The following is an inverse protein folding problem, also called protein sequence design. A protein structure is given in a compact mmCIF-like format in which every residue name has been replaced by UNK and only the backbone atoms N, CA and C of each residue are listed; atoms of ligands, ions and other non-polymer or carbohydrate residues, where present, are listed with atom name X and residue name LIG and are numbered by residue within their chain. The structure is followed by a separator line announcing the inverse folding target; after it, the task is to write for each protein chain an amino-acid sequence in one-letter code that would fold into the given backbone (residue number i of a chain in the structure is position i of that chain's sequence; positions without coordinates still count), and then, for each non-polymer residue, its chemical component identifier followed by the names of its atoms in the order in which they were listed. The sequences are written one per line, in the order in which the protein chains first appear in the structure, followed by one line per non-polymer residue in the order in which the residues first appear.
data_IF_031657816896
#
_entry.id   IF_031657816896
#
_cell.length_a   1.000
_cell.length_b   1.000
_cell.length_c   1.000
_cell.angle_alpha   90.00
_cell.angle_beta   90.00
_cell.angle_gamma   90.00
#
_symmetry.space_group_name_H-M   'P 1'
#
loop_
_entity.id
_entity.type
_entity.pdbx_description
1 polymer ?
#
# COMPACT_ATOMS: atom_id res chain seq x y z
N UNK A 1 -17.82 -5.84 -16.52
CA UNK A 1 -17.79 -5.59 -14.61
C UNK A 1 -18.86 -4.50 -15.02
N UNK A 2 -18.20 -3.39 -15.40
CA UNK A 2 -18.56 -1.84 -15.31
C UNK A 2 -19.78 -1.65 -15.99
N UNK A 3 -20.36 -2.89 -17.05
CA UNK A 3 -21.76 -2.71 -17.08
C UNK A 3 -22.85 -2.91 -15.88
N UNK A 4 -22.20 -3.73 -15.72
CA UNK A 4 -23.37 -4.38 -14.54
C UNK A 4 -23.41 -3.68 -12.85
N UNK A 5 -21.93 -2.58 -12.90
CA UNK A 5 -21.57 -2.28 -11.91
C UNK A 5 -23.05 -0.14 -12.00
N UNK A 6 -22.40 0.07 -13.23
CA UNK A 6 -23.61 1.19 -13.68
C UNK A 6 -25.14 0.56 -13.54
N UNK A 7 -25.63 -0.38 -14.22
CA UNK A 7 -26.89 -0.98 -13.87
C UNK A 7 -27.25 -0.84 -11.92
N UNK A 8 -26.29 -1.77 -11.44
CA UNK A 8 -26.62 -1.50 -9.64
C UNK A 8 -26.64 0.07 -9.76
N UNK A 9 -25.78 1.27 -9.87
CA UNK A 9 -25.48 2.45 -9.33
C UNK A 9 -27.59 3.37 -10.03
N UNK A 10 -27.04 2.79 -10.90
CA UNK A 10 -28.84 3.51 -11.60
C UNK A 10 -30.06 3.50 -10.77
N UNK A 11 -29.87 1.36 -10.68
CA UNK A 11 -31.11 1.20 -9.48
C UNK A 11 -31.12 2.15 -8.40
N UNK A 12 -29.88 2.13 -7.57
CA UNK A 12 -29.71 2.75 -6.11
C UNK A 12 -30.23 4.12 -6.38
N UNK A 13 -29.74 4.96 -7.22
CA UNK A 13 -30.11 6.37 -7.60
C UNK A 13 -31.47 6.58 -7.86
N UNK A 14 -32.72 5.47 -8.31
CA UNK A 14 -34.01 5.61 -8.33
C UNK A 14 -34.85 5.30 -6.35
N UNK A 15 -33.81 4.59 -5.96
CA UNK A 15 -34.28 4.76 -4.80
C UNK A 15 -33.81 5.71 -4.07
N UNK A 16 -33.21 7.09 -4.70
CA UNK A 16 -32.89 7.84 -3.93
C UNK A 16 -31.43 8.76 -3.40
N UNK A 17 -30.78 7.42 -3.67
CA UNK A 17 -29.08 8.29 -3.94
C UNK A 17 -28.77 9.31 -4.54
N UNK A 18 -28.13 9.90 -4.05
CA UNK A 18 -27.39 11.89 -4.66
C UNK A 18 -26.25 11.16 -5.32
N UNK A 19 -25.56 10.00 -5.12
CA UNK A 19 -24.09 9.73 -5.44
C UNK A 19 -23.40 8.87 -5.24
N UNK A 20 -23.12 7.56 -5.74
CA UNK A 20 -22.59 6.49 -6.03
C UNK A 20 -21.50 6.08 -6.60
N UNK A 21 -20.14 5.61 -5.93
CA UNK A 21 -19.01 5.25 -6.51
C UNK A 21 -19.18 3.05 -6.30
N UNK A 22 -18.81 2.66 -7.25
CA UNK A 22 -18.56 1.45 -7.13
C UNK A 22 -17.05 1.12 -7.49
N UNK A 23 -16.73 0.11 -6.56
CA UNK A 23 -14.97 -0.45 -6.78
C UNK A 23 -15.12 -1.86 -6.62
N UNK A 24 -14.54 -2.09 -8.12
CA UNK A 24 -14.31 -4.02 -8.61
C UNK A 24 -12.64 -4.27 -8.44
N UNK A 25 -12.95 -5.40 -7.36
CA UNK A 25 -11.36 -5.37 -6.94
C UNK A 25 -11.43 -7.19 -7.88
N UNK A 26 -10.33 -7.69 -7.91
CA UNK A 26 -9.68 -8.73 -8.41
C UNK A 26 -8.30 -9.00 -8.89
N UNK A 27 -8.09 -9.22 -7.37
CA UNK A 27 -6.79 -9.34 -7.16
C UNK A 27 -5.88 -10.76 -6.79
N UNK A 28 -4.59 -10.77 -7.28
CA UNK A 28 -3.97 -12.24 -7.12
C UNK A 28 -2.58 -11.84 -6.17
N UNK A 29 -2.70 -12.45 -5.01
CA UNK A 29 -1.46 -12.32 -4.44
C UNK A 29 -0.93 -13.23 -4.19
N UNK A 30 0.28 -13.02 -4.32
CA UNK A 30 1.65 -14.83 -4.11
C UNK A 30 2.66 -14.22 -3.53
N UNK A 31 2.96 -15.40 -2.44
CA UNK A 31 3.36 -15.30 -1.05
C UNK A 31 4.23 -16.48 -1.19
N UNK A 32 5.79 -16.36 -0.97
CA UNK A 32 6.71 -17.42 -0.93
C UNK A 32 7.82 -16.79 0.42
N UNK A 33 7.75 -17.93 1.49
CA UNK A 33 8.57 -17.58 2.23
C UNK A 33 9.47 -18.76 2.90
N UNK A 34 10.55 -18.61 2.86
CA UNK A 34 11.18 -19.76 3.19
C UNK A 34 12.21 -19.24 5.20
N UNK A 35 12.03 -20.35 5.79
CA UNK A 35 13.20 -19.84 6.89
C UNK A 35 14.23 -21.07 7.14
N UNK A 36 15.03 -20.76 7.40
CA UNK A 36 16.23 -21.38 7.56
C UNK A 36 15.95 -22.92 6.15
N UNK A 37 16.15 -22.79 4.88
CA UNK A 37 16.33 -23.35 4.00
C UNK A 37 14.85 -24.05 3.69
N UNK A 38 14.17 -24.07 4.89
CA UNK A 38 12.77 -24.60 4.36
C UNK A 38 11.82 -23.71 4.02
N UNK A 39 11.09 -23.94 3.23
CA UNK A 39 9.83 -23.27 2.51
C UNK A 39 8.38 -23.67 3.41
N UNK A 40 8.36 -22.14 4.29
CA UNK A 40 7.52 -22.11 5.33
C UNK A 40 5.65 -22.44 4.39
N UNK A 41 5.82 -21.53 3.37
CA UNK A 41 4.64 -20.94 2.66
C UNK A 41 5.09 -20.86 1.05
N UNK A 42 4.16 -21.33 0.60
CA UNK A 42 4.01 -21.16 -0.95
C UNK A 42 2.89 -20.86 -1.36
N UNK A 43 2.24 -19.60 -1.78
CA UNK A 43 0.62 -19.57 -1.59
C UNK A 43 0.30 -18.56 -2.64
N UNK A 44 -0.88 -18.69 -3.24
CA UNK A 44 -1.66 -17.59 -4.19
C UNK A 44 -2.64 -17.56 -3.78
N UNK A 45 -3.18 -16.71 -3.42
CA UNK A 45 -4.64 -16.33 -3.13
C UNK A 45 -5.14 -15.15 -3.92
N UNK A 46 -6.37 -15.58 -4.62
CA UNK A 46 -7.42 -14.57 -5.20
C UNK A 46 -8.32 -13.84 -4.73
N UNK A 47 -8.89 -13.04 -4.40
CA UNK A 47 -9.60 -11.91 -3.70
C UNK A 47 -10.43 -10.99 -4.90
N UNK A 48 -11.51 -11.33 -4.96
CA UNK A 48 -12.49 -10.67 -5.96
C UNK A 48 -14.13 -10.15 -4.79
N UNK A 49 -14.07 -8.85 -5.05
CA UNK A 49 -15.30 -8.24 -4.84
C UNK A 49 -15.44 -6.78 -5.32
N UNK A 50 -16.59 -6.20 -4.78
CA UNK A 50 -16.86 -4.88 -5.06
C UNK A 50 -17.50 -3.83 -3.60
N UNK A 51 -17.15 -2.98 -3.51
CA UNK A 51 -16.83 -1.95 -2.63
C UNK A 51 -18.49 -0.88 -3.67
N UNK A 52 -19.49 -0.47 -2.67
CA UNK A 52 -19.87 0.68 -2.58
C UNK A 52 -20.30 1.78 -1.85
N UNK A 53 -20.07 2.87 -2.10
CA UNK A 53 -19.75 4.15 -1.40
C UNK A 53 -20.87 4.93 -2.07
N UNK A 54 -22.64 5.29 -0.98
CA UNK A 54 -23.56 5.55 -1.29
C UNK A 54 -23.77 6.71 -0.28
N UNK A 55 -24.05 8.04 -1.32
CA UNK A 55 -24.44 9.48 -0.84
C UNK A 55 -25.52 9.99 -0.30
N UNK A 56 -26.10 10.17 0.47
CA UNK A 56 -27.78 10.71 0.67
C UNK A 56 -27.80 11.68 1.92
N UNK A 57 -28.16 12.84 1.33
CA UNK A 57 -27.85 14.16 2.20
C UNK A 57 -27.27 14.76 2.72
N UNK A 58 -26.01 14.11 1.88
CA UNK A 58 -24.42 14.76 2.86
C UNK A 58 -23.85 13.38 3.77
N UNK A 59 -24.77 12.56 4.13
CA UNK A 59 -24.20 11.61 4.68
C UNK A 59 -23.82 10.33 3.66
N UNK A 60 -23.18 9.70 4.36
CA UNK A 60 -21.96 8.18 3.55
C UNK A 60 -22.52 7.27 3.66
N UNK A 61 -22.52 6.38 3.02
CA UNK A 61 -23.07 4.66 3.44
C UNK A 61 -22.06 3.71 3.42
N UNK A 62 -21.40 2.82 3.55
CA UNK A 62 -20.80 1.70 2.26
C UNK A 62 -20.75 0.01 3.01
N UNK A 63 -20.79 -0.63 1.71
CA UNK A 63 -21.19 -1.91 1.71
C UNK A 63 -20.55 -2.40 0.56
N UNK A 64 -20.10 -3.95 1.10
CA UNK A 64 -19.11 -4.73 0.07
C UNK A 64 -20.12 -6.09 -0.71
N UNK A 65 -19.41 -6.67 -1.53
CA UNK A 65 -19.84 -8.02 -1.22
C UNK A 65 -18.41 -8.33 -2.17
N UNK A 66 -18.41 -9.91 -2.14
CA UNK A 66 -17.29 -10.86 -2.65
C UNK A 66 -17.85 -11.39 -3.34
N UNK A 67 -19.66 -11.57 -3.67
CA UNK A 67 -20.42 -12.77 -4.73
C UNK A 67 -21.23 -11.99 -5.63
N UNK A 68 -20.04 -11.61 -7.06
CA UNK A 68 -20.22 -11.34 -7.81
C UNK A 68 -21.73 -11.30 -8.81
N UNK A 69 -22.79 -12.00 -8.47
CA UNK A 69 -24.21 -12.25 -8.27
C UNK A 69 -24.50 -11.19 -8.38
N UNK A 70 -25.28 -10.41 -9.94
CA UNK A 70 -26.17 -9.04 -9.70
C UNK A 70 -27.17 -8.85 -8.21
N UNK A 71 -27.80 -10.01 -7.96
CA UNK A 71 -28.69 -9.41 -6.58
C UNK A 71 -27.98 -9.64 -5.30
N UNK A 72 -26.28 -10.34 -5.30
CA UNK A 72 -25.76 -9.90 -4.31
C UNK A 72 -25.67 -8.32 -3.91
N UNK A 73 -24.87 -7.62 -5.53
CA UNK A 73 -24.09 -6.03 -5.79
C UNK A 73 -25.68 -5.55 -5.24
N UNK A 74 -26.39 -5.38 -5.67
CA UNK A 74 -28.21 -4.43 -5.59
C UNK A 74 -28.21 -4.84 -3.84
N UNK A 75 -28.40 -5.66 -3.36
CA UNK A 75 -28.44 -6.26 -2.13
C UNK A 75 -27.69 -5.48 -1.02
N UNK A 76 -25.42 -5.25 -1.42
CA UNK A 76 -24.79 -4.36 -1.28
C UNK A 76 -25.18 -2.93 -1.02
N UNK A 77 -25.44 -2.59 -2.38
CA UNK A 77 -25.77 -1.37 -2.54
C UNK A 77 -26.91 -0.42 -2.03
N UNK A 78 -27.94 -1.82 -1.98
CA UNK A 78 -29.25 -0.92 -1.18
C UNK A 78 -28.34 -0.75 0.55
N UNK A 79 -27.74 -1.71 0.53
CA UNK A 79 -27.60 -1.67 2.75
C UNK A 79 -26.85 -0.78 2.56
N UNK A 80 -25.85 -0.16 1.55
CA UNK A 80 -24.74 1.03 2.02
C UNK A 80 -25.78 2.14 1.62
N UNK A 81 -26.80 2.49 1.04
CA UNK A 81 -28.16 3.47 0.69
C UNK A 81 -28.77 3.47 2.20
N UNK A 82 -29.11 2.32 2.69
CA UNK A 82 -29.18 2.51 3.93
C UNK A 82 -28.86 2.65 5.42
N UNK A 83 -27.66 2.59 5.12
CA UNK A 83 -26.71 2.88 6.36
C UNK A 83 -26.51 4.92 5.85
N UNK A 84 -26.49 4.76 4.80
CA UNK A 84 -26.24 6.96 4.37
C UNK A 84 -28.14 7.70 4.99
N UNK A 85 -28.33 6.82 4.63
CA UNK A 85 -30.42 7.35 4.94
C UNK A 85 -30.41 7.07 6.74
N UNK A 86 -29.77 6.38 7.47
CA UNK A 86 -29.80 5.85 9.17
C UNK A 86 -28.98 7.29 9.76
N UNK A 87 -27.48 7.42 8.73
CA UNK A 87 -26.80 8.84 9.55
C UNK A 87 -27.33 9.96 9.09
N UNK A 88 -27.87 10.23 8.04
CA UNK A 88 -27.77 11.73 7.32
C UNK A 88 -28.85 12.79 8.73
N UNK A 89 -29.73 12.15 9.26
CA UNK A 89 -30.27 13.00 10.78
C UNK A 89 -28.86 13.64 11.75
N UNK A 90 -28.05 12.49 11.66
CA UNK A 90 -27.15 12.41 12.91
C UNK A 90 -25.90 13.10 12.48
N UNK A 91 -25.29 13.34 10.89
CA UNK A 91 -23.97 13.86 10.87
C UNK A 91 -24.57 15.55 11.25
N UNK A 92 -22.63 15.93 12.09
CA UNK A 92 -22.32 17.25 12.00
C UNK A 92 -21.69 17.86 10.56
N UNK A 93 -20.65 17.42 10.11
CA UNK A 93 -19.99 17.47 8.96
C UNK A 93 -20.85 16.36 7.63
N UNK A 94 -21.20 17.32 6.83
CA UNK A 94 -22.00 16.90 5.41
C UNK A 94 -20.74 17.18 4.41
N UNK A 95 -20.48 15.84 3.72
CA UNK A 95 -19.94 15.44 2.24
C UNK A 95 -20.71 16.59 1.71
N UNK A 96 -19.80 17.42 0.87
CA UNK A 96 -20.91 17.87 -0.47
C UNK A 96 -20.03 17.26 -1.89
N UNK A 97 -21.13 17.09 -2.69
CA UNK A 97 -20.59 16.28 -4.24
C UNK A 97 -20.52 17.36 -5.60
N UNK A 98 -19.56 17.36 -5.52
CA UNK A 98 -19.17 18.63 -7.03
C UNK A 98 -19.27 17.79 -8.27
N UNK A 99 -20.38 18.03 -9.12
CA UNK A 99 -20.14 17.41 -10.10
C UNK A 99 -19.06 17.50 -10.82
N UNK A 100 -18.06 16.30 -11.49
CA UNK A 100 -17.62 16.24 -12.77
C UNK A 100 -17.82 15.48 -14.24
N UNK A 101 -16.98 16.00 -14.92
CA UNK A 101 -17.14 15.53 -16.17
C UNK A 101 -16.74 14.41 -16.16
N UNK A 102 -17.53 12.89 -16.57
CA UNK A 102 -17.17 11.81 -16.51
C UNK A 102 -15.66 11.15 -17.05
N UNK A 103 -15.14 10.50 -16.62
CA UNK A 103 -13.38 10.43 -17.28
C UNK A 103 -14.20 8.61 -17.88
N UNK A 104 -13.80 8.66 -19.20
CA UNK A 104 -14.03 7.57 -19.83
C UNK A 104 -12.99 6.35 -20.74
N UNK A 105 -13.07 5.01 -20.34
CA UNK A 105 -12.10 4.20 -21.18
C UNK A 105 -11.20 4.13 -20.80
N UNK A 106 -10.10 4.64 -19.39
CA UNK A 106 -9.32 4.91 -19.27
C UNK A 106 -8.69 3.58 -18.83
N UNK A 107 -7.73 3.51 -18.92
CA UNK A 107 -6.85 2.09 -18.60
C UNK A 107 -5.29 2.58 -18.05
N UNK A 108 -5.02 2.22 -16.98
CA UNK A 108 -3.94 2.54 -16.03
C UNK A 108 -3.08 1.28 -15.81
N UNK A 109 -1.72 1.42 -15.72
CA UNK A 109 -1.18 0.21 -15.80
C UNK A 109 0.35 1.38 -14.92
N UNK A 110 1.23 0.65 -14.14
CA UNK A 110 2.90 0.91 -14.14
C UNK A 110 3.78 0.38 -15.35
N UNK A 111 4.40 1.46 -15.51
CA UNK A 111 5.78 0.76 -16.56
C UNK A 111 6.68 0.05 -16.24
N UNK A 112 6.53 -1.05 -16.55
CA UNK A 112 7.43 -2.42 -15.88
C UNK A 112 7.99 -3.00 -17.22
N UNK A 113 9.17 -2.80 -17.27
CA UNK A 113 9.94 -3.84 -18.39
C UNK A 113 10.14 -5.40 -18.26
N UNK A 114 10.35 -5.77 -16.86
CA UNK A 114 10.40 -7.43 -16.60
C UNK A 114 9.65 -7.93 -15.76
N UNK A 115 8.27 -8.21 -16.09
CA UNK A 115 6.93 -8.01 -15.34
C UNK A 115 7.22 -9.52 -14.12
N UNK A 116 7.27 -9.73 -12.89
CA UNK A 116 7.52 -11.05 -12.14
C UNK A 116 6.15 -11.59 -12.82
N UNK A 117 5.19 -11.60 -12.97
CA UNK A 117 4.04 -12.27 -12.81
C UNK A 117 4.44 -13.14 -14.55
N UNK A 118 5.03 -12.91 -15.46
CA UNK A 118 5.77 -13.86 -16.41
C UNK A 118 6.55 -15.01 -16.19
N UNK A 119 7.39 -14.65 -15.14
CA UNK A 119 8.28 -15.65 -14.65
C UNK A 119 7.67 -16.65 -13.78
N UNK A 120 8.42 -17.99 -13.40
CA UNK A 120 7.73 -19.75 -13.05
C UNK A 120 8.21 -19.54 -11.82
N UNK A 121 7.78 -20.42 -10.79
CA UNK A 121 7.97 -20.40 -9.40
C UNK A 121 9.90 -20.90 -8.86
N UNK A 122 10.17 -21.45 -9.95
CA UNK A 122 11.76 -21.44 -9.87
C UNK A 122 11.85 -20.62 -10.07
N UNK A 123 12.17 -19.74 -10.87
CA UNK A 123 12.89 -18.20 -10.97
C UNK A 123 12.52 -18.00 -9.90
N UNK A 124 11.37 -17.17 -9.16
CA UNK A 124 10.99 -16.50 -7.93
C UNK A 124 11.80 -16.98 -6.67
N UNK A 125 11.80 -18.77 -6.47
CA UNK A 125 12.53 -19.29 -5.20
C UNK A 125 14.23 -19.15 -5.89
N UNK A 126 14.75 -19.07 -6.54
CA UNK A 126 15.94 -18.68 -6.93
C UNK A 126 16.67 -17.27 -6.16
N UNK A 127 15.61 -16.24 -6.49
CA UNK A 127 15.76 -14.87 -5.76
C UNK A 127 15.54 -14.99 -4.29
N UNK A 128 14.96 -15.76 -3.86
CA UNK A 128 14.85 -16.34 -2.01
C UNK A 128 16.08 -16.89 -1.63
N UNK A 129 16.57 -18.07 -2.83
CA UNK A 129 18.10 -18.61 -2.43
C UNK A 129 19.41 -17.74 -2.22
N UNK A 130 19.10 -16.88 -3.82
CA UNK A 130 20.47 -15.67 -3.90
C UNK A 130 20.33 -14.58 -2.34
N UNK A 131 18.67 -14.31 -1.82
CA UNK A 131 18.93 -13.83 -0.48
C UNK A 131 19.49 -14.38 -0.07
N UNK A 132 19.03 -15.47 0.91
CA UNK A 132 19.47 -16.62 1.70
C UNK A 132 20.95 -16.92 1.76
N UNK A 133 21.90 -17.06 0.56
CA UNK A 133 23.13 -17.67 0.54
C UNK A 133 24.07 -16.29 0.97
N UNK A 134 23.58 -15.02 0.39
CA UNK A 134 24.38 -13.94 0.82
C UNK A 134 24.29 -14.14 2.38
N UNK A 135 23.22 -13.96 3.11
CA UNK A 135 22.97 -13.49 4.09
C UNK A 135 23.61 -14.84 4.89
N UNK A 136 23.99 -15.86 4.63
CA UNK A 136 24.53 -16.77 5.45
C UNK A 136 26.22 -16.44 4.94
N UNK A 137 26.57 -16.11 4.46
CA UNK A 137 27.69 -15.93 3.80
C UNK A 137 28.79 -14.50 4.53
N UNK A 138 27.53 -13.32 4.57
CA UNK A 138 28.02 -12.06 5.90
C UNK A 138 27.38 -11.95 7.08
N UNK A 139 26.85 -13.03 7.49
CA UNK A 139 26.15 -13.08 8.87
C UNK A 139 26.98 -14.12 10.17
N UNK A 140 27.02 -13.61 11.39
CA UNK A 140 27.25 -13.92 12.25
C UNK A 140 26.08 -14.70 13.45
N UNK A 141 26.75 -15.52 13.56
CA UNK A 141 25.54 -16.41 14.73
C UNK A 141 24.20 -16.29 14.70
N UNK A 142 23.89 -16.29 13.55
CA UNK A 142 22.42 -16.38 12.95
C UNK A 142 21.61 -17.67 13.30
N UNK A 143 20.29 -17.27 14.70
CA UNK A 143 19.56 -18.24 14.84
C UNK A 143 18.39 -18.28 13.79
N UNK A 144 17.81 -17.28 13.28
CA UNK A 144 17.17 -17.67 12.22
C UNK A 144 17.36 -16.39 11.15
N UNK A 145 17.03 -16.70 9.76
CA UNK A 145 16.96 -16.70 8.37
C UNK A 145 15.78 -16.86 7.64
N UNK A 146 14.99 -15.74 7.73
CA UNK A 146 13.85 -15.69 6.95
C UNK A 146 13.51 -14.74 5.78
N UNK A 147 13.84 -15.12 4.66
CA UNK A 147 13.61 -14.56 3.18
C UNK A 147 11.92 -14.72 2.83
N UNK A 148 11.77 -13.73 2.24
CA UNK A 148 10.11 -13.58 1.64
C UNK A 148 9.95 -12.65 0.04
N UNK A 149 9.18 -13.32 -0.34
CA UNK A 149 8.80 -13.25 -1.79
C UNK A 149 6.99 -12.67 -1.92
N UNK A 150 6.81 -11.45 -2.53
CA UNK A 150 5.43 -11.10 -2.13
C UNK A 150 5.03 -10.73 -3.83
N UNK A 151 4.06 -10.97 -4.52
CA UNK A 151 3.54 -9.97 -5.68
C UNK A 151 2.64 -9.76 -5.26
N UNK A 152 1.40 -8.87 -5.90
CA UNK A 152 -0.09 -8.05 -5.69
C UNK A 152 -0.22 -7.93 -7.00
N UNK A 153 -0.85 -8.04 -8.12
CA UNK A 153 -1.27 -8.05 -9.51
C UNK A 153 -2.86 -8.57 -9.60
N UNK A 154 -3.49 -7.88 -10.67
CA UNK A 154 -4.87 -7.93 -10.68
C UNK A 154 -5.86 -7.09 -11.48
N UNK A 155 -6.70 -6.90 -11.65
CA UNK A 155 -7.86 -5.94 -12.25
C UNK A 155 -8.63 -5.07 -11.05
N UNK A 156 -8.59 -3.59 -11.01
CA UNK A 156 -9.48 -2.83 -10.59
C UNK A 156 -10.23 -2.04 -11.72
N UNK A 157 -11.48 -2.00 -11.20
CA UNK A 157 -12.44 -0.81 -12.30
C UNK A 157 -13.14 0.22 -10.63
N UNK A 158 -13.10 1.53 -11.38
CA UNK A 158 -13.80 2.35 -10.97
C UNK A 158 -14.85 2.67 -11.80
N UNK A 159 -15.92 3.28 -10.96
CA UNK A 159 -17.03 3.73 -11.90
C UNK A 159 -17.80 4.22 -10.77
N UNK A 160 -18.49 5.55 -11.11
CA UNK A 160 -19.52 6.38 -10.48
C UNK A 160 -20.84 7.00 -10.84
N UNK A 161 -21.80 7.41 -10.32
CA UNK A 161 -23.14 8.02 -10.94
C UNK A 161 -22.77 9.05 -12.16
N UNK A 162 -21.79 9.52 -12.45
CA UNK A 162 -21.79 10.26 -13.38
C UNK A 162 -21.15 9.51 -15.21
N UNK A 163 -20.99 8.15 -14.87
CA UNK A 163 -20.58 6.96 -15.51
C UNK A 163 -18.88 7.22 -15.62
N UNK A 164 -18.20 7.70 -15.16
CA UNK A 164 -16.87 7.44 -15.05
C UNK A 164 -16.15 5.88 -15.17
N UNK A 165 -15.46 5.54 -15.90
CA UNK A 165 -14.81 4.79 -16.68
C UNK A 165 -13.38 3.92 -16.12
N UNK A 166 -12.65 4.00 -15.28
CA UNK A 166 -11.53 3.88 -15.45
C UNK A 166 -11.37 1.97 -14.93
N UNK A 167 -10.44 1.86 -15.74
CA UNK A 167 -9.68 0.23 -15.46
C UNK A 167 -8.39 0.23 -15.40
N UNK A 168 -7.95 -0.38 -14.26
CA UNK A 168 -6.26 -0.12 -13.16
C UNK A 168 -6.15 -1.61 -13.64
N UNK A 169 -4.96 -1.69 -13.60
CA UNK A 169 -4.09 -3.17 -13.25
C UNK A 169 -2.92 -2.37 -12.15
N UNK A 170 -3.29 -2.88 -11.05
CA UNK A 170 -2.36 -2.50 -9.73
C UNK A 170 -1.45 -3.75 -10.01
N UNK A 171 -0.05 -3.15 -9.26
CA UNK A 171 1.47 -4.28 -9.46
C UNK A 171 2.28 -3.82 -8.29
N UNK A 172 2.18 -4.93 -7.87
CA UNK A 172 3.48 -4.38 -6.48
C UNK A 172 4.31 -5.70 -6.49
N UNK A 173 5.83 -5.85 -6.54
CA UNK A 173 6.48 -6.90 -6.48
C UNK A 173 7.69 -6.43 -4.82
N UNK A 174 7.51 -7.54 -4.27
CA UNK A 174 8.04 -7.13 -2.35
C UNK A 174 9.43 -8.19 -2.85
N UNK A 175 10.44 -7.71 -1.99
CA UNK A 175 11.46 -9.19 -1.73
C UNK A 175 11.93 -8.68 -0.38
N UNK A 176 12.28 -9.44 0.69
CA UNK A 176 12.76 -9.19 2.01
C UNK A 176 13.63 -10.14 2.82
N UNK A 177 14.81 -9.62 2.99
CA UNK A 177 16.02 -10.44 3.73
C UNK A 177 15.49 -10.09 5.68
N UNK A 178 15.14 -11.17 6.60
CA UNK A 178 15.53 -10.96 7.62
C UNK A 178 16.30 -11.97 8.50
N UNK A 179 16.74 -11.19 9.36
CA UNK A 179 18.27 -11.99 9.78
C UNK A 179 18.05 -11.56 11.46
N UNK A 180 17.86 -12.69 12.05
CA UNK A 180 18.45 -12.55 13.62
C UNK A 180 19.48 -13.59 14.16
N UNK A 181 20.32 -12.32 14.50
CA UNK A 181 21.59 -13.15 14.96
C UNK A 181 21.19 -13.02 16.83
N UNK A 182 22.24 -13.99 17.50
CA UNK A 182 22.00 -14.48 18.78
C UNK A 182 23.13 -14.07 19.34
N UNK A 183 23.88 -13.39 20.91
CA UNK A 183 24.49 -13.55 21.48
C UNK A 183 25.06 -14.41 22.08
N UNK A 184 26.33 -14.99 22.78
CA UNK A 184 26.69 -16.58 23.46
C UNK A 184 25.46 -16.36 24.54
N UNK A 185 25.30 -15.24 25.60
CA UNK A 185 24.54 -15.04 26.22
C UNK A 185 22.54 -14.77 26.49
N UNK A 186 22.68 -15.08 25.30
CA UNK A 186 21.13 -15.47 24.49
C UNK A 186 20.47 -14.16 24.29
N UNK A 187 21.22 -13.05 23.92
CA UNK A 187 20.13 -12.17 23.92
C UNK A 187 20.10 -12.31 21.95
N UNK A 188 18.72 -11.48 21.36
CA UNK A 188 18.49 -11.70 20.10
C UNK A 188 18.89 -10.18 19.05
N UNK A 189 19.38 -10.19 18.38
CA UNK A 189 19.28 -8.89 17.40
C UNK A 189 18.54 -9.29 15.89
N UNK A 190 17.54 -8.40 16.08
CA UNK A 190 17.21 -8.76 14.05
C UNK A 190 17.38 -6.97 13.03
N UNK A 191 17.87 -7.93 12.20
CA UNK A 191 17.73 -6.45 11.13
C UNK A 191 17.24 -6.96 10.07
N UNK A 192 16.64 -5.78 9.08
CA UNK A 192 15.87 -6.73 7.39
C UNK A 192 16.44 -5.56 6.65
N UNK A 193 16.49 -6.01 5.33
CA UNK A 193 16.64 -5.19 4.52
C UNK A 193 15.40 -6.02 3.38
N UNK A 194 14.86 -4.64 2.29
CA UNK A 194 13.57 -4.91 1.34
C UNK A 194 14.01 -4.26 0.35
N UNK A 195 13.47 -5.02 -0.25
CA UNK A 195 12.92 -3.84 -1.88
C UNK A 195 11.17 -4.16 -2.39
N UNK A 196 10.43 -3.04 -2.56
CA UNK A 196 9.23 -3.33 -2.95
C UNK A 196 8.44 -2.25 -3.42
N UNK A 197 8.01 -1.98 -4.45
CA UNK A 197 6.97 -1.12 -5.23
C UNK A 197 6.16 -1.29 -6.68
N UNK A 198 5.90 -0.42 -7.25
CA UNK A 198 5.47 -0.60 -8.01
C UNK A 198 6.69 -1.25 -9.25
N UNK A 199 7.30 -1.96 -9.28
CA UNK A 199 8.53 -2.27 -10.17
C UNK A 199 8.87 -3.48 -10.67
N UNK A 200 9.25 -4.13 -11.90
CA UNK A 200 9.99 -4.96 -12.26
C UNK A 200 10.90 -6.06 -11.88
N UNK A 201 11.13 -7.01 -11.82
CA UNK A 201 12.49 -7.60 -12.22
C UNK A 201 14.07 -6.72 -12.63
N UNK A 202 14.07 -6.07 -13.37
CA UNK A 202 14.88 -4.92 -13.74
C UNK A 202 15.26 -4.16 -12.41
N UNK A 203 14.74 -4.13 -11.58
CA UNK A 203 14.87 -2.82 -10.32
C UNK A 203 16.03 -3.94 -9.31
N UNK A 204 15.87 -5.66 -9.52
CA UNK A 204 16.00 -6.24 -8.51
C UNK A 204 17.89 -6.63 -9.59
N UNK A 205 18.00 -6.22 -10.37
CA UNK A 205 19.67 -5.99 -11.23
C UNK A 205 20.57 -4.77 -10.72
N UNK A 206 19.58 -3.75 -10.21
CA UNK A 206 20.23 -2.46 -9.85
C UNK A 206 21.01 -2.40 -8.78
N UNK A 207 22.45 -1.72 -8.54
CA UNK A 207 23.00 -2.19 -7.54
C UNK A 207 22.48 -1.16 -6.19
N UNK A 208 22.98 -2.33 -5.06
CA UNK A 208 22.23 -2.39 -3.64
C UNK A 208 20.58 -2.44 -3.97
N UNK A 209 20.13 -3.06 -5.05
CA UNK A 209 18.67 -3.68 -4.60
C UNK A 209 18.55 -5.46 -5.53
N UNK A 210 20.09 -5.98 -5.16
CA UNK A 210 20.23 -7.42 -5.77
C UNK A 210 19.53 -8.22 -4.75
N UNK A 211 18.93 -9.12 -5.04
CA UNK A 211 18.79 -10.37 -3.80
C UNK A 211 20.13 -10.45 -2.74
N UNK A 212 21.30 -10.72 -3.70
CA UNK A 212 22.44 -11.06 -2.84
C UNK A 212 22.42 -9.54 -2.09
N UNK A 213 22.38 -8.11 -2.38
CA UNK A 213 22.53 -6.95 -1.64
C UNK A 213 21.65 -6.86 -0.05
N UNK A 214 20.56 -7.56 -0.61
CA UNK A 214 18.99 -7.00 0.31
C UNK A 214 19.83 -8.30 1.53
N UNK A 215 20.56 -9.66 1.43
CA UNK A 215 21.02 -10.59 1.98
C UNK A 215 22.09 -10.21 2.96
N UNK A 216 23.17 -9.29 2.33
CA UNK A 216 24.24 -9.23 2.65
C UNK A 216 23.86 -8.14 3.93
N UNK A 217 23.25 -6.69 3.24
CA UNK A 217 23.01 -5.73 4.36
C UNK A 217 22.13 -6.17 5.70
N UNK A 218 21.01 -7.12 5.49
CA UNK A 218 20.21 -7.87 6.73
C UNK A 218 21.28 -8.30 7.33
N UNK A 219 22.18 -9.24 7.03
CA UNK A 219 23.14 -9.61 7.50
C UNK A 219 24.11 -8.87 8.14
N UNK A 220 24.91 -8.06 7.64
CA UNK A 220 25.89 -7.19 8.52
C UNK A 220 25.18 -6.08 9.14
N UNK A 221 23.53 -5.81 9.01
CA UNK A 221 23.33 -4.96 9.93
C UNK A 221 22.91 -5.61 11.17
N UNK A 222 22.52 -7.11 11.17
CA UNK A 222 22.18 -7.86 12.36
C UNK A 222 23.02 -8.09 13.67
N UNK A 223 24.14 -8.42 12.29
CA UNK A 223 25.49 -8.43 13.34
C UNK A 223 26.41 -7.19 13.99
N UNK A 224 25.90 -5.83 13.04
CA UNK A 224 26.26 -4.88 13.99
C UNK A 224 25.54 -4.28 15.16
N UNK A 225 24.31 -4.86 14.80
CA UNK A 225 23.39 -4.62 16.30
C UNK A 225 23.47 -5.38 16.91
N UNK A 226 23.77 -6.63 17.06
CA UNK A 226 24.72 -7.30 18.20
C UNK A 226 25.58 -6.57 19.29
N UNK A 227 26.54 -5.96 18.64
CA UNK A 227 27.75 -5.15 19.65
C UNK A 227 26.81 -3.80 19.92
N UNK A 228 25.84 -3.46 19.60
CA UNK A 228 25.50 -2.07 20.22
C UNK A 228 25.20 -1.61 21.15
N UNK A 229 25.70 -0.50 21.84
CA UNK A 229 25.06 -0.16 23.19
C UNK A 229 23.91 0.53 23.02
N UNK A 230 22.86 0.70 23.95
CA UNK A 230 22.24 1.57 24.18
C UNK A 230 21.97 2.63 23.73
N UNK A 231 21.52 3.62 23.09
CA UNK A 231 21.28 4.85 23.11
C UNK A 231 20.97 5.63 24.15
N UNK A 232 21.73 6.73 24.67
CA UNK A 232 21.33 7.45 26.03
C UNK A 232 20.29 8.49 25.67
N UNK A 233 19.64 8.52 26.88
CA UNK A 233 19.09 9.27 26.78
C UNK A 233 18.95 10.56 26.77
N UNK A 234 17.92 11.79 26.26
CA UNK A 234 18.57 13.32 26.04
C UNK A 234 17.83 13.70 25.03
N UNK A 235 18.51 14.79 24.94
CA UNK A 235 18.02 15.76 23.63
C UNK A 235 19.40 15.68 23.26
N UNK A 236 19.20 15.48 21.52
CA UNK A 236 20.81 15.47 20.80
C UNK A 236 20.08 16.05 19.26
N UNK A 237 21.42 16.55 18.72
CA UNK A 237 21.08 16.75 17.23
C UNK A 237 21.36 15.69 16.94
N UNK A 238 20.50 15.49 15.82
CA UNK A 238 20.95 13.90 15.01
C UNK A 238 21.02 14.42 13.28
N UNK A 239 21.99 13.48 13.03
CA UNK A 239 21.86 13.63 11.54
C UNK A 239 20.71 12.81 10.99
N UNK A 240 19.99 12.77 10.12
CA UNK A 240 18.72 11.51 9.82
C UNK A 240 19.30 10.65 8.06
N UNK A 241 18.90 9.97 8.00
CA UNK A 241 19.22 9.41 6.47
C UNK A 241 17.84 9.95 5.80
N UNK A 242 18.24 9.94 4.56
CA UNK A 242 16.92 10.64 3.90
C UNK A 242 15.61 9.81 3.90
N UNK A 243 15.43 8.62 4.06
CA UNK A 243 14.14 7.83 4.11
C UNK A 243 13.90 7.80 5.64
N UNK A 244 14.77 7.69 6.76
CA UNK A 244 13.71 7.78 7.81
C UNK A 244 13.33 9.81 7.89
N UNK A 245 14.19 10.97 7.39
CA UNK A 245 13.42 12.32 6.83
C UNK A 245 12.38 11.92 6.66
N UNK A 246 11.80 11.50 5.71
CA UNK A 246 10.51 11.00 5.04
C UNK A 246 9.97 10.43 5.55
N UNK A 247 10.14 9.84 6.76
CA UNK A 247 9.13 8.89 7.74
C UNK A 247 8.45 10.32 9.17
N UNK A 248 10.32 11.21 9.41
CA UNK A 248 9.36 12.20 10.16
C UNK A 248 8.60 13.04 10.04
N UNK A 249 8.66 13.15 8.33
CA UNK A 249 8.43 14.17 7.90
C UNK A 249 6.59 13.39 7.26
N UNK A 250 6.46 12.72 7.27
CA UNK A 250 4.97 11.82 7.19
C UNK A 250 4.49 11.86 8.71
N UNK A 251 5.51 11.66 9.76
CA UNK A 251 4.49 11.40 11.33
C UNK A 251 4.09 13.04 11.57
N UNK A 252 5.45 14.05 11.66
CA UNK A 252 5.45 15.06 11.94
C UNK A 252 3.56 16.07 11.27
N UNK A 253 4.01 15.47 9.97
CA UNK A 253 3.36 16.58 9.45
C UNK A 253 2.06 16.03 8.07
N UNK A 254 2.07 14.78 7.66
CA UNK A 254 2.14 14.20 6.64
C UNK A 254 -0.14 13.71 7.29
N UNK A 255 0.30 13.09 8.34
CA UNK A 255 -0.87 13.22 9.29
C UNK A 255 -1.80 13.85 9.99
N UNK A 256 -1.53 14.91 10.09
CA UNK A 256 -1.84 16.35 10.78
C UNK A 256 -2.34 16.69 9.39
N UNK A 257 -2.23 17.01 8.01
CA UNK A 257 -2.52 17.23 6.80
C UNK A 257 -3.74 16.78 6.11
N UNK A 258 -4.61 15.16 7.02
CA UNK A 258 -5.50 14.73 6.36
C UNK A 258 -6.26 15.35 6.57
N UNK A 259 -7.69 15.87 5.75
CA UNK A 259 -8.29 16.50 5.58
C UNK A 259 -9.76 15.85 6.58
N UNK A 260 -9.80 14.96 6.59
CA UNK A 260 -10.98 14.32 7.89
C UNK A 260 -10.32 14.98 9.04
N UNK A 261 -9.14 14.92 9.56
CA UNK A 261 -8.43 15.12 10.74
C UNK A 261 -8.19 16.62 10.84
N UNK A 262 -8.37 17.44 9.81
CA UNK A 262 -8.34 18.79 9.72
C UNK A 262 -9.75 19.52 9.62
N UNK A 263 -10.58 18.85 8.97
CA UNK A 263 -12.30 18.72 9.42
C UNK A 263 -12.98 18.55 10.25
N UNK A 264 -12.21 17.76 11.17
CA UNK A 264 -13.36 17.46 12.28
C UNK A 264 -12.30 17.91 13.40
N UNK A 265 -11.59 18.92 13.37
CA UNK A 265 -10.44 19.53 14.27
C UNK A 265 -10.12 18.86 15.14
N UNK A 266 -9.55 17.79 14.79
CA UNK A 266 -8.52 16.45 15.71
C UNK A 266 -7.15 17.18 15.04
N UNK A 267 -6.50 17.63 14.49
CA UNK A 267 -6.03 17.87 13.76
C UNK A 267 -5.41 19.90 14.57
N UNK A 268 -3.88 19.46 15.11
CA UNK A 268 -3.38 21.15 15.12
C UNK A 268 -3.22 22.03 14.43
N UNK A 269 -3.46 21.54 13.39
CA UNK A 269 -3.58 22.47 12.20
C UNK A 269 -4.73 23.05 11.51
N UNK A 270 -6.01 22.61 12.17
CA UNK A 270 -7.36 23.49 11.88
C UNK A 270 -6.31 25.10 12.08
N UNK A 271 -7.32 25.56 10.78
CA UNK A 271 -7.23 26.92 10.57
C UNK A 271 -5.39 27.74 10.64
N UNK A 272 -4.38 26.60 10.24
CA UNK A 272 -3.49 27.12 10.52
C UNK A 272 -2.40 27.41 8.55
N UNK A 273 -3.92 27.62 7.74
CA UNK A 273 -3.12 27.31 6.35
C UNK A 273 -2.78 29.01 6.45
N UNK A 274 -1.86 29.24 5.73
CA UNK A 274 -1.06 29.94 5.57
C UNK A 274 -0.04 30.94 6.96
N UNK A 275 0.30 29.82 7.37
CA UNK A 275 0.84 30.02 8.50
C UNK A 275 2.76 29.34 8.54
N UNK A 276 3.50 29.87 9.14
CA UNK A 276 4.92 29.11 9.39
C UNK A 276 5.18 28.07 10.28
N UNK A 277 4.36 27.20 9.78
CA UNK A 277 4.77 25.72 10.61
C UNK A 277 6.17 25.47 11.10
N UNK A 278 7.08 25.85 10.28
CA UNK A 278 8.20 25.34 10.23
C UNK A 278 9.78 26.00 9.96
N UNK A 279 10.49 24.98 10.12
CA UNK A 279 12.09 25.84 9.07
C UNK A 279 11.56 26.55 7.57
N UNK A 280 12.48 27.61 7.28
CA UNK A 280 12.21 27.88 6.09
C UNK A 280 13.09 27.46 4.94
N UNK A 281 13.54 25.99 5.65
CA UNK A 281 14.64 25.23 4.92
C UNK A 281 13.49 23.96 4.52
N UNK A 282 12.59 23.87 4.97
CA UNK A 282 11.73 22.48 4.56
C UNK A 282 10.80 22.70 3.86
N UNK A 283 10.40 22.11 3.09
CA UNK A 283 9.62 22.51 2.03
C UNK A 283 8.73 20.31 2.07
N UNK A 284 7.53 20.06 2.24
CA UNK A 284 7.18 18.86 2.15
C UNK A 284 5.55 18.97 1.44
N UNK A 285 6.27 18.23 0.39
CA UNK A 285 5.08 17.94 -0.91
C UNK A 285 4.46 16.55 -0.82
N UNK A 286 3.26 16.34 -0.83
CA UNK A 286 2.29 14.99 -1.71
C UNK A 286 1.85 15.66 -3.03
N UNK A 287 2.30 14.42 -3.83
CA UNK A 287 2.22 14.58 -5.18
C UNK A 287 1.32 13.62 -6.19
N UNK A 288 1.06 12.57 -5.07
CA UNK A 288 0.72 11.42 -5.62
C UNK A 288 1.32 10.58 -6.59
N UNK A 289 2.16 11.23 -7.51
CA UNK A 289 3.25 10.17 -8.36
C UNK A 289 4.08 9.49 -7.70
N UNK A 290 3.87 8.15 -8.47
CA UNK A 290 5.16 7.42 -7.99
C UNK A 290 6.70 7.59 -8.54
N UNK A 291 7.61 8.40 -7.93
CA UNK A 291 9.10 8.70 -8.53
C UNK A 291 9.07 7.66 -9.74
N UNK A 292 9.90 8.13 -10.73
CA UNK A 292 10.32 7.62 -11.81
C UNK A 292 12.06 6.80 -11.95
N UNK A 293 12.15 5.43 -11.88
CA UNK A 293 13.54 5.41 -11.84
C UNK A 293 13.80 4.30 -10.94
N UNK A 294 15.31 5.07 -10.04
CA UNK A 294 15.81 3.54 -9.46
C UNK A 294 15.19 3.85 -7.51
N UNK A 295 14.50 4.82 -7.13
CA UNK A 295 14.21 4.71 -5.89
C UNK A 295 12.40 4.25 -5.80
N UNK A 296 11.80 3.45 -6.38
CA UNK A 296 10.63 3.38 -6.43
C UNK A 296 10.19 2.26 -4.95
N UNK A 297 10.23 2.54 -4.05
CA UNK A 297 9.48 2.12 -2.75
C UNK A 297 7.79 2.12 -2.54
N UNK A 298 7.01 2.61 -3.43
CA UNK A 298 5.98 3.18 -3.53
C UNK A 298 4.75 2.12 -4.24
N UNK A 299 3.34 1.82 -3.97
CA UNK A 299 2.57 1.37 -4.94
C UNK A 299 2.20 2.69 -5.70
N UNK A 300 2.08 2.35 -7.37
CA UNK A 300 2.11 3.50 -8.10
C UNK A 300 0.31 3.51 -7.97
N UNK A 301 -0.08 4.48 -7.70
CA UNK A 301 -1.59 4.94 -7.53
C UNK A 301 -1.87 6.16 -8.41
N UNK A 302 -2.56 5.71 -9.26
CA UNK A 302 -2.34 6.89 -11.18
C UNK A 302 -3.83 7.97 -10.45
N UNK A 303 -4.76 7.15 -9.22
CA UNK A 303 -6.33 7.89 -8.98
C UNK A 303 -6.22 7.65 -7.43
N UNK A 304 -6.71 8.27 -6.76
CA UNK A 304 -7.15 8.15 -5.26
C UNK A 304 -8.10 6.51 -5.33
N UNK A 305 -8.35 5.82 -4.04
CA UNK A 305 -9.08 5.17 -4.31
C UNK A 305 -10.65 5.70 -3.78
#
# INVERSE_FOLDING_TARGET
MFDKLQAVISMVESKGAEFVDARYDELLLRTIIKENERIEKYKTIKRAGVGFNVYYKGATGYAFSANLSIASLEQSAISALGIAKACAPAISIKSEIEPLDPIKNVHLKPEIREPAWLVEGDEKMELLSRMENSAKENGESISSLRVFYGELSGEKIFTNSEGTEIHWHPFTLALRCEVTSKTPQGDLMTARDFRTGSIGLEHLKMKNHTPEDLGKNAALWAKEKLTSKTAPAGKFRALCENSLAGVLAHESFGHLTEGDFVVSKGSPLHNKLGEKLGSEHVTIIDEGIVPKGENICSLWLPFDD
#
